data_IF_412925754320
#
_entry.id   IF_412925754320
#
_cell.length_a   1.000
_cell.length_b   1.000
_cell.length_c   1.000
_cell.angle_alpha   90.00
_cell.angle_beta   90.00
_cell.angle_gamma   90.00
#
_symmetry.space_group_name_H-M   'P 1'
#
loop_
_entity.id
_entity.type
_entity.pdbx_description
1 polymer ?
#
# COMPACT_ATOMS: atom_id res chain seq x y z
N UNK A 1 -52.30 16.74 -24.74
CA UNK A 1 -50.82 16.18 -25.33
C UNK A 1 -50.16 17.26 -26.09
N UNK A 2 -48.97 17.54 -25.38
CA UNK A 2 -48.32 18.42 -26.28
C UNK A 2 -47.53 17.38 -27.22
N UNK A 3 -47.49 18.05 -28.41
CA UNK A 3 -46.55 17.24 -29.56
C UNK A 3 -45.41 17.16 -29.34
N UNK A 4 -44.96 15.55 -29.98
CA UNK A 4 -44.02 15.89 -29.94
C UNK A 4 -43.08 16.32 -31.29
N UNK A 5 -41.86 17.64 -30.94
CA UNK A 5 -41.53 18.46 -31.61
C UNK A 5 -40.32 18.00 -32.35
N UNK A 6 -39.76 17.83 -33.55
CA UNK A 6 -38.13 17.78 -34.21
C UNK A 6 -37.13 18.51 -33.77
N UNK A 7 -35.85 18.31 -34.02
CA UNK A 7 -34.73 19.25 -33.27
C UNK A 7 -34.98 20.68 -33.91
N UNK A 8 -35.31 20.59 -35.41
CA UNK A 8 -35.31 21.91 -36.11
C UNK A 8 -36.34 23.12 -35.61
N UNK A 9 -37.60 22.33 -35.04
CA UNK A 9 -39.17 23.43 -34.40
C UNK A 9 -38.80 23.00 -33.36
N UNK A 10 -37.64 22.42 -32.25
CA UNK A 10 -37.40 22.48 -31.02
C UNK A 10 -36.28 23.99 -31.32
N UNK A 11 -34.88 24.38 -32.20
CA UNK A 11 -34.51 25.26 -32.53
C UNK A 11 -35.10 26.98 -32.77
N UNK A 12 -36.65 26.52 -33.47
CA UNK A 12 -37.51 27.78 -33.56
C UNK A 12 -37.76 28.21 -32.85
N UNK A 13 -38.38 27.28 -31.66
CA UNK A 13 -39.09 27.57 -30.14
C UNK A 13 -37.88 28.39 -29.20
N UNK A 14 -37.09 27.66 -29.30
CA UNK A 14 -35.87 28.49 -28.50
C UNK A 14 -35.51 29.94 -29.08
N UNK A 15 -35.81 30.20 -30.66
CA UNK A 15 -35.44 31.70 -30.62
C UNK A 15 -36.90 32.64 -31.06
N UNK A 16 -37.83 31.75 -30.94
CA UNK A 16 -38.90 32.94 -30.29
C UNK A 16 -39.50 32.64 -28.77
N UNK A 17 -38.58 32.06 -27.79
CA UNK A 17 -39.21 31.83 -26.73
C UNK A 17 -38.55 33.57 -26.13
N UNK A 18 -38.65 33.95 -25.06
CA UNK A 18 -38.02 35.26 -24.27
C UNK A 18 -37.44 34.40 -23.20
N UNK A 19 -38.04 33.24 -22.52
CA UNK A 19 -36.93 32.48 -21.48
C UNK A 19 -37.58 31.44 -21.46
N UNK A 20 -36.44 30.53 -21.07
CA UNK A 20 -36.67 29.16 -20.76
C UNK A 20 -37.01 28.48 -19.30
N UNK A 21 -38.21 28.15 -18.20
CA UNK A 21 -38.20 27.53 -17.36
C UNK A 21 -37.61 25.76 -17.15
N UNK A 22 -36.62 25.27 -16.88
CA UNK A 22 -36.42 24.08 -16.20
C UNK A 22 -36.93 24.06 -14.99
N UNK A 23 -38.18 23.27 -14.71
CA UNK A 23 -38.97 23.58 -13.49
C UNK A 23 -38.92 21.32 -12.95
N UNK A 24 -37.50 21.02 -13.56
CA UNK A 24 -37.79 19.75 -13.41
C UNK A 24 -37.44 19.51 -11.44
N UNK A 25 -37.99 18.15 -11.26
CA UNK A 25 -37.71 17.82 -9.75
C UNK A 25 -36.39 17.16 -10.00
N UNK A 26 -35.75 16.75 -10.53
CA UNK A 26 -34.37 16.13 -11.12
C UNK A 26 -33.98 15.86 -12.59
N UNK A 27 -33.17 16.21 -12.86
CA UNK A 27 -32.51 16.11 -14.39
C UNK A 27 -31.21 16.49 -14.47
N UNK A 28 -30.19 15.20 -13.90
CA UNK A 28 -28.55 15.41 -13.86
C UNK A 28 -28.16 16.40 -14.59
N UNK A 29 -28.27 16.56 -16.05
CA UNK A 29 -27.65 17.16 -16.99
C UNK A 29 -28.84 17.12 -18.38
N UNK A 30 -29.12 18.07 -18.00
CA UNK A 30 -30.21 17.96 -19.60
C UNK A 30 -29.74 19.16 -20.76
N UNK A 31 -29.97 18.01 -21.98
CA UNK A 31 -29.14 18.78 -23.05
C UNK A 31 -30.17 20.17 -23.02
N UNK A 32 -31.26 20.17 -23.53
CA UNK A 32 -32.43 20.81 -23.55
C UNK A 32 -31.77 22.33 -22.72
N UNK A 33 -31.31 21.91 -21.80
CA UNK A 33 -30.72 23.23 -20.94
C UNK A 33 -29.48 23.99 -22.06
N UNK A 34 -28.34 23.11 -22.22
CA UNK A 34 -27.06 23.31 -23.08
C UNK A 34 -27.86 23.79 -24.28
N UNK A 35 -28.94 23.42 -25.00
CA UNK A 35 -29.22 23.56 -26.14
C UNK A 35 -29.56 25.40 -26.32
N UNK A 36 -30.25 25.54 -24.74
CA UNK A 36 -30.90 27.08 -24.50
C UNK A 36 -29.61 27.63 -24.34
N UNK A 37 -28.75 27.53 -23.76
CA UNK A 37 -27.50 27.97 -23.31
C UNK A 37 -26.54 28.73 -25.34
N UNK A 38 -26.65 27.93 -25.93
CA UNK A 38 -25.80 27.91 -27.42
C UNK A 38 -27.25 29.02 -27.98
N UNK A 39 -28.70 28.76 -27.69
CA UNK A 39 -29.51 30.11 -28.69
C UNK A 39 -29.21 31.31 -27.75
N UNK A 40 -28.74 31.45 -26.79
CA UNK A 40 -28.40 32.05 -25.83
C UNK A 40 -30.17 32.84 -24.91
N UNK A 41 -30.50 31.76 -24.69
CA UNK A 41 -32.49 31.88 -24.37
C UNK A 41 -31.84 31.60 -22.76
N UNK A 42 -32.24 32.99 -21.86
CA UNK A 42 -32.33 32.93 -20.32
C UNK A 42 -33.13 31.83 -20.22
N UNK A 43 -32.69 31.30 -19.07
CA UNK A 43 -32.51 29.42 -18.59
C UNK A 43 -32.71 29.76 -16.76
N UNK A 44 -33.68 29.72 -16.12
CA UNK A 44 -34.22 29.70 -14.89
C UNK A 44 -34.58 28.16 -14.39
N UNK A 45 -33.50 27.99 -13.52
CA UNK A 45 -33.83 26.49 -12.54
C UNK A 45 -34.11 26.39 -10.81
N UNK A 46 -34.05 25.45 -10.58
CA UNK A 46 -34.06 24.97 -9.20
C UNK A 46 -33.06 24.60 -8.87
N UNK A 47 -32.44 25.08 -7.72
CA UNK A 47 -31.00 24.48 -7.06
C UNK A 47 -31.28 23.03 -7.02
N UNK A 48 -30.13 21.89 -6.74
CA UNK A 48 -30.14 20.91 -6.24
C UNK A 48 -30.70 19.99 -7.27
N UNK A 49 -31.47 20.58 -8.59
CA UNK A 49 -32.22 19.38 -9.50
C UNK A 49 -31.40 19.49 -10.42
N UNK A 50 -30.10 20.17 -10.95
CA UNK A 50 -29.75 19.57 -12.33
C UNK A 50 -28.02 20.07 -12.29
N UNK A 51 -27.20 19.68 -12.71
CA UNK A 51 -25.68 20.21 -12.90
C UNK A 51 -25.76 21.47 -13.71
N UNK A 52 -26.68 22.01 -14.20
CA UNK A 52 -26.80 23.64 -14.56
C UNK A 52 -26.64 24.16 -13.95
N UNK A 53 -27.46 24.33 -12.79
CA UNK A 53 -27.54 25.01 -11.27
C UNK A 53 -26.30 25.67 -10.99
N UNK A 54 -25.23 24.37 -10.98
CA UNK A 54 -24.24 24.53 -10.29
C UNK A 54 -22.89 25.63 -11.18
N UNK A 55 -23.70 25.65 -12.44
CA UNK A 55 -22.82 26.38 -13.20
C UNK A 55 -23.55 28.11 -13.42
N UNK A 56 -24.75 28.09 -13.13
CA UNK A 56 -25.12 29.30 -12.87
C UNK A 56 -25.13 30.01 -12.19
N UNK A 57 -25.02 28.76 -10.70
CA UNK A 57 -24.95 29.66 -9.09
C UNK A 57 -23.47 30.08 -8.96
N UNK A 58 -22.33 29.64 -9.83
CA UNK A 58 -20.89 29.90 -9.76
C UNK A 58 -20.61 31.40 -10.42
N UNK A 59 -21.67 31.51 -11.32
CA UNK A 59 -21.51 32.54 -12.22
C UNK A 59 -22.06 33.91 -11.80
N UNK A 60 -21.58 34.84 -11.28
CA UNK A 60 -21.66 36.34 -10.54
C UNK A 60 -22.85 36.83 -11.22
N UNK A 61 -22.88 36.88 -12.72
CA UNK A 61 -23.84 37.32 -13.49
C UNK A 61 -25.09 36.74 -13.61
N UNK A 62 -24.81 35.29 -13.67
CA UNK A 62 -26.30 34.12 -13.97
C UNK A 62 -26.72 33.64 -12.28
N UNK A 63 -26.47 34.10 -11.14
CA UNK A 63 -26.86 33.54 -9.76
C UNK A 63 -28.31 33.56 -9.58
N UNK A 64 -28.56 34.46 -10.17
CA UNK A 64 -29.88 34.71 -9.66
C UNK A 64 -30.73 33.84 -10.89
N UNK A 65 -30.66 33.01 -11.45
CA UNK A 65 -31.43 31.96 -12.35
C UNK A 65 -31.29 30.71 -12.04
N UNK A 66 -30.51 30.36 -10.63
CA UNK A 66 -30.93 29.63 -9.84
C UNK A 66 -31.62 29.45 -8.87
N UNK A 67 -32.78 29.51 -8.67
CA UNK A 67 -33.62 29.69 -7.56
C UNK A 67 -34.10 28.60 -6.44
N UNK A 68 -33.57 28.71 -5.11
CA UNK A 68 -34.03 27.68 -4.25
C UNK A 68 -34.83 26.51 -4.42
N UNK A 69 -34.80 25.54 -3.89
CA UNK A 69 -35.47 24.36 -4.44
C UNK A 69 -36.86 24.77 -3.96
N UNK A 70 -37.40 24.23 -5.25
CA UNK A 70 -38.95 24.07 -5.50
C UNK A 70 -39.55 25.53 -4.90
N UNK A 71 -38.71 26.48 -4.55
CA UNK A 71 -39.67 28.05 -4.17
C UNK A 71 -40.01 28.41 -5.86
N UNK A 72 -41.17 28.15 -6.02
CA UNK A 72 -41.94 28.44 -7.02
C UNK A 72 -42.25 30.65 -7.19
N UNK A 73 -42.23 31.00 -5.63
CA UNK A 73 -42.54 32.08 -5.93
C UNK A 73 -40.67 33.02 -6.17
N UNK A 74 -39.72 32.17 -5.69
CA UNK A 74 -38.41 33.06 -5.92
C UNK A 74 -38.55 33.25 -7.50
N UNK A 75 -38.97 31.94 -8.13
CA UNK A 75 -39.08 31.82 -9.50
C UNK A 75 -39.68 32.38 -10.38
N UNK A 76 -41.39 32.65 -9.86
CA UNK A 76 -41.87 33.54 -10.28
C UNK A 76 -41.34 35.51 -10.85
N UNK A 77 -40.73 35.56 -9.18
CA UNK A 77 -40.36 37.22 -9.38
C UNK A 77 -39.02 36.87 -10.30
N UNK A 78 -38.10 36.33 -10.86
CA UNK A 78 -36.92 36.83 -11.41
C UNK A 78 -37.47 36.30 -13.04
N UNK A 79 -38.87 35.82 -12.99
CA UNK A 79 -39.13 35.38 -14.58
C UNK A 79 -39.74 37.22 -14.69
N UNK A 80 -40.56 37.81 -13.03
CA UNK A 80 -41.42 38.78 -13.43
C UNK A 80 -40.59 40.21 -13.94
N UNK A 81 -38.85 39.64 -13.49
CA UNK A 81 -37.98 40.79 -13.31
C UNK A 81 -37.40 40.67 -14.79
N UNK A 82 -36.98 39.49 -15.40
CA UNK A 82 -36.26 39.60 -16.61
C UNK A 82 -37.15 39.91 -17.85
N UNK A 83 -38.93 39.71 -17.96
CA UNK A 83 -39.79 39.78 -18.19
C UNK A 83 -39.67 41.59 -18.69
N UNK A 84 -39.67 42.56 -17.61
CA UNK A 84 -39.54 43.88 -17.61
C UNK A 84 -38.44 44.84 -18.09
N UNK A 85 -36.98 44.31 -18.45
CA UNK A 85 -35.75 44.09 -18.44
C UNK A 85 -34.98 43.46 -19.58
N UNK A 86 -35.27 44.12 -21.21
CA UNK A 86 -34.78 43.63 -22.08
C UNK A 86 -33.18 43.82 -22.02
N UNK A 87 -32.48 45.09 -21.72
CA UNK A 87 -31.36 45.07 -21.47
C UNK A 87 -30.60 44.02 -20.61
N UNK A 88 -31.04 43.33 -19.54
CA UNK A 88 -30.26 42.44 -18.98
C UNK A 88 -30.69 41.22 -19.31
N UNK A 89 -32.00 40.67 -19.66
CA UNK A 89 -31.72 39.44 -21.05
C UNK A 89 -31.01 39.47 -21.63
N UNK A 90 -30.57 40.70 -22.71
CA UNK A 90 -29.48 40.49 -23.94
C UNK A 90 -28.49 40.58 -23.23
N UNK A 91 -27.68 40.64 -21.83
CA UNK A 91 -26.34 40.70 -20.93
C UNK A 91 -26.54 38.78 -20.66
N UNK A 92 -27.65 38.45 -20.19
CA UNK A 92 -27.43 36.90 -19.94
C UNK A 92 -27.56 36.20 -21.51
N UNK A 93 -27.88 36.79 -22.29
CA UNK A 93 -28.29 35.58 -23.55
C UNK A 93 -26.76 35.40 -24.23
N UNK A 94 -25.87 36.80 -23.73
CA UNK A 94 -24.45 36.66 -24.33
C UNK A 94 -23.75 36.03 -23.38
N UNK A 95 -23.95 35.99 -22.30
CA UNK A 95 -23.19 35.53 -21.10
C UNK A 95 -23.00 33.70 -21.21
N UNK A 96 -24.34 33.29 -21.46
CA UNK A 96 -24.76 31.58 -21.86
C UNK A 96 -24.45 31.61 -22.97
N UNK A 97 -24.43 32.26 -24.06
CA UNK A 97 -23.75 31.61 -25.14
C UNK A 97 -22.18 31.63 -25.01
N UNK A 98 -20.94 32.70 -24.36
CA UNK A 98 -19.75 32.52 -24.03
C UNK A 98 -20.21 31.05 -23.12
N UNK A 99 -20.84 31.26 -22.02
CA UNK A 99 -20.34 29.31 -21.20
C UNK A 99 -20.93 28.26 -22.42
N UNK A 100 -21.68 28.63 -22.85
CA UNK A 100 -21.48 27.17 -23.89
C UNK A 100 -20.45 26.60 -24.70
N UNK A 101 -20.17 28.36 -25.73
CA UNK A 101 -18.65 28.05 -26.03
C UNK A 101 -17.58 27.98 -25.32
N UNK A 102 -17.39 27.95 -24.17
CA UNK A 102 -16.28 27.41 -22.85
C UNK A 102 -16.41 26.16 -22.53
N UNK A 103 -17.58 25.39 -22.33
CA UNK A 103 -17.63 24.54 -21.47
C UNK A 103 -18.60 23.15 -22.27
N UNK A 104 -19.33 23.65 -23.09
CA UNK A 104 -20.49 22.37 -23.42
C UNK A 104 -20.06 22.57 -25.66
N UNK A 105 -19.11 22.74 -25.93
CA UNK A 105 -18.96 22.81 -27.35
C UNK A 105 -18.48 21.12 -27.69
N UNK A 106 -19.24 20.41 -28.40
CA UNK A 106 -19.50 19.27 -28.76
C UNK A 106 -17.91 18.77 -29.55
N UNK A 107 -17.52 19.73 -30.18
CA UNK A 107 -16.25 19.02 -31.05
C UNK A 107 -15.03 19.26 -30.20
N UNK A 108 -14.81 20.38 -29.02
CA UNK A 108 -14.17 20.33 -28.17
C UNK A 108 -14.61 18.78 -27.46
N UNK A 109 -15.38 18.74 -26.85
CA UNK A 109 -15.65 17.43 -26.00
C UNK A 109 -15.14 15.94 -27.13
N UNK A 110 -16.19 15.66 -27.87
CA UNK A 110 -15.20 14.16 -29.31
C UNK A 110 -13.65 14.61 -29.36
N UNK A 111 -13.20 15.17 -29.12
CA UNK A 111 -11.62 15.62 -29.59
C UNK A 111 -11.14 14.82 -27.99
N UNK A 112 -11.47 15.29 -26.55
CA UNK A 112 -11.21 15.18 -25.52
C UNK A 112 -11.18 13.60 -25.42
N UNK A 113 -12.21 13.03 -26.05
CA UNK A 113 -12.81 11.83 -26.09
C UNK A 113 -11.88 11.03 -27.25
N UNK A 114 -11.86 11.26 -28.25
CA UNK A 114 -10.88 10.59 -29.18
C UNK A 114 -9.88 10.73 -28.70
N UNK A 115 -8.75 11.36 -28.00
CA UNK A 115 -7.82 11.50 -26.80
C UNK A 115 -7.62 10.25 -25.97
N UNK A 116 -8.23 10.41 -25.47
CA UNK A 116 -8.81 9.24 -24.06
C UNK A 116 -8.61 8.45 -24.55
N UNK A 117 -9.58 7.63 -26.03
CA UNK A 117 -9.64 6.21 -26.55
C UNK A 117 -8.03 5.93 -27.18
N UNK A 118 -8.00 7.41 -27.89
CA UNK A 118 -6.20 6.79 -28.17
C UNK A 118 -5.23 6.61 -27.34
N UNK A 119 -5.25 7.27 -26.19
CA UNK A 119 -4.37 6.51 -24.49
C UNK A 119 -4.79 5.24 -24.17
N UNK A 120 -6.26 5.48 -24.40
CA UNK A 120 -6.25 3.43 -23.87
C UNK A 120 -6.10 2.57 -24.71
N UNK A 121 -6.16 2.77 -26.28
CA UNK A 121 -5.69 1.87 -27.18
C UNK A 121 -3.96 1.50 -26.85
N UNK A 122 -3.10 2.77 -26.86
CA UNK A 122 -2.09 2.43 -26.49
C UNK A 122 -1.43 1.24 -25.08
N UNK A 123 -2.41 2.17 -24.17
CA UNK A 123 -2.55 1.48 -22.52
C UNK A 123 -2.89 -0.32 -23.30
N UNK A 124 -3.61 -0.86 -23.89
CA UNK A 124 -4.14 -2.34 -24.03
C UNK A 124 -2.97 -2.60 -25.11
N UNK A 125 -2.41 -2.38 -25.80
CA UNK A 125 -1.31 -2.54 -26.84
C UNK A 125 0.35 -2.99 -25.95
N UNK A 126 0.18 -2.23 -25.23
CA UNK A 126 1.55 -2.03 -24.23
C UNK A 126 1.15 -3.19 -23.29
N UNK A 127 0.26 -3.67 -22.89
CA UNK A 127 -0.30 -4.58 -22.02
C UNK A 127 -0.20 -5.78 -22.98
N UNK A 128 -0.78 -5.98 -23.68
CA UNK A 128 -0.68 -7.10 -24.88
C UNK A 128 0.95 -7.46 -24.97
N UNK A 129 2.22 -6.48 -25.04
CA UNK A 129 3.54 -6.63 -25.66
C UNK A 129 4.20 -7.51 -24.06
N UNK A 130 3.37 -6.94 -22.56
CA UNK A 130 4.09 -7.38 -21.50
C UNK A 130 3.77 -8.64 -21.34
N UNK A 131 2.50 -9.02 -21.52
CA UNK A 131 2.04 -10.16 -21.73
C UNK A 131 2.94 -11.04 -22.56
N UNK A 132 2.96 -10.81 -23.34
CA UNK A 132 3.85 -11.87 -24.91
C UNK A 132 5.33 -11.70 -24.06
N UNK A 133 5.98 -10.89 -23.71
CA UNK A 133 7.02 -10.61 -23.03
C UNK A 133 6.95 -11.89 -21.64
N UNK A 134 6.23 -11.63 -20.70
CA UNK A 134 5.86 -12.59 -19.83
C UNK A 134 6.36 -13.74 -19.95
N UNK A 135 5.55 -14.13 -21.02
CA UNK A 135 5.16 -15.74 -21.25
C UNK A 135 5.93 -16.17 -21.92
N UNK A 136 6.83 -15.83 -22.75
CA UNK A 136 7.98 -16.30 -23.48
C UNK A 136 9.01 -16.39 -22.39
N UNK A 137 9.20 -15.71 -21.61
CA UNK A 137 10.54 -15.69 -20.56
C UNK A 137 9.80 -16.42 -19.25
N UNK A 138 10.66 -17.41 -18.57
CA UNK A 138 10.28 -17.95 -17.63
C UNK A 138 11.38 -17.21 -16.16
N UNK A 139 10.93 -16.27 -16.31
CA UNK A 139 11.39 -14.98 -14.86
C UNK A 139 9.67 -15.12 -14.18
N UNK A 140 8.64 -14.91 -14.52
CA UNK A 140 7.49 -14.71 -13.42
C UNK A 140 6.91 -15.65 -12.65
N UNK A 141 7.26 -15.91 -11.15
CA UNK A 141 6.96 -17.06 -10.39
C UNK A 141 5.15 -16.81 -9.86
N UNK A 142 5.08 -17.94 -10.19
CA UNK A 142 3.08 -17.89 -10.25
C UNK A 142 3.14 -18.15 -8.93
N UNK A 143 3.67 -18.72 -8.29
CA UNK A 143 3.69 -18.75 -6.56
C UNK A 143 3.74 -17.30 -5.76
N UNK A 144 4.09 -16.21 -6.35
CA UNK A 144 4.21 -14.83 -5.60
C UNK A 144 3.47 -13.95 -6.14
N UNK A 145 2.43 -14.98 -7.46
CA UNK A 145 1.24 -14.39 -7.58
C UNK A 145 -0.44 -14.85 -7.09
N UNK A 146 -0.77 -15.47 -5.64
CA UNK A 146 -2.18 -15.47 -5.12
C UNK A 146 -2.95 -14.50 -5.46
N UNK A 147 -4.13 -14.70 -5.40
CA UNK A 147 -5.41 -13.90 -5.39
C UNK A 147 -5.31 -13.10 -4.25
N UNK A 148 -6.17 -12.40 -3.92
CA UNK A 148 -6.48 -11.35 -2.55
C UNK A 148 -6.89 -12.11 -1.34
N UNK A 149 -7.15 -13.96 -1.42
CA UNK A 149 -7.38 -14.86 -0.50
C UNK A 149 -6.38 -15.69 -0.67
N UNK A 150 -4.97 -15.79 -1.11
CA UNK A 150 -3.91 -16.69 -1.11
C UNK A 150 -4.62 -18.17 -2.25
N UNK A 151 -5.90 -18.21 -2.89
CA UNK A 151 -5.96 -18.94 -3.38
C UNK A 151 -4.89 -18.80 -5.06
N UNK A 152 -4.39 -19.85 -4.63
CA UNK A 152 -4.37 -20.27 -6.06
C UNK A 152 -5.02 -20.28 -7.79
N UNK A 153 -4.68 -19.28 -8.50
CA UNK A 153 -5.71 -18.67 -9.73
C UNK A 153 -5.96 -20.52 -11.06
N UNK A 154 -6.87 -21.04 -9.80
CA UNK A 154 -7.47 -22.19 -10.96
C UNK A 154 -8.49 -21.14 -11.93
N UNK A 155 -7.44 -21.00 -13.31
CA UNK A 155 -8.33 -20.48 -14.42
C UNK A 155 -8.47 -18.56 -14.11
N UNK A 156 -8.50 -18.06 -15.34
CA UNK A 156 -8.02 -16.58 -15.97
C UNK A 156 -6.55 -16.76 -15.50
N UNK A 157 -5.74 -16.17 -16.63
CA UNK A 157 -4.68 -16.17 -16.76
C UNK A 157 -3.72 -15.23 -15.34
N UNK A 158 -2.70 -15.92 -14.62
CA UNK A 158 -2.18 -15.04 -13.68
C UNK A 158 -1.25 -13.83 -14.31
N UNK A 159 -0.90 -14.18 -15.64
CA UNK A 159 0.41 -13.28 -16.41
C UNK A 159 -0.82 -11.75 -16.67
N UNK A 160 -1.89 -12.44 -17.45
CA UNK A 160 -2.76 -11.61 -17.89
C UNK A 160 -3.45 -10.21 -16.51
N UNK A 161 -3.39 -11.00 -15.52
CA UNK A 161 -4.13 -9.73 -14.13
C UNK A 161 -2.82 -9.65 -14.08
N UNK A 162 -1.77 -10.03 -13.43
CA UNK A 162 -0.43 -8.97 -12.95
C UNK A 162 -0.15 -8.03 -13.98
N UNK A 163 -0.35 -7.88 -15.76
CA UNK A 163 -0.27 -7.21 -16.26
C UNK A 163 -1.33 -6.09 -16.20
N UNK A 164 -2.85 -6.16 -16.11
CA UNK A 164 -3.88 -5.65 -16.15
C UNK A 164 -3.77 -4.72 -14.74
N UNK A 165 -3.08 -5.17 -13.90
CA UNK A 165 -2.88 -4.25 -12.69
C UNK A 165 -1.73 -3.21 -12.87
N UNK A 166 -1.13 -3.40 -13.76
CA UNK A 166 0.23 -2.12 -14.00
C UNK A 166 -0.50 -1.28 -15.20
N UNK A 167 -1.24 -1.61 -16.38
CA UNK A 167 -1.70 -1.45 -16.87
C UNK A 167 -3.14 -0.11 -16.57
N UNK A 168 -3.42 -0.54 -15.63
CA UNK A 168 -4.61 0.03 -14.90
C UNK A 168 -4.06 1.55 -14.07
N UNK A 169 -2.44 1.91 -14.25
CA UNK A 169 -1.99 2.92 -13.47
C UNK A 169 -1.61 2.56 -11.83
N UNK A 170 -2.27 1.22 -10.91
CA UNK A 170 -2.62 1.62 -9.90
C UNK A 170 -1.08 1.73 -9.56
N UNK A 171 -0.86 2.84 -8.58
CA UNK A 171 0.21 3.40 -7.92
C UNK A 171 0.27 2.68 -6.69
N UNK A 172 1.41 2.30 -6.40
CA UNK A 172 2.20 1.66 -5.27
C UNK A 172 2.12 2.15 -3.98
N UNK A 173 1.04 3.09 -3.80
CA UNK A 173 0.99 4.46 -2.53
C UNK A 173 -0.45 4.17 -2.18
N UNK A 174 -1.07 3.15 -2.67
CA UNK A 174 -2.39 2.45 -1.76
C UNK A 174 -3.33 1.23 -2.26
N UNK A 175 -2.67 0.37 -3.04
CA UNK A 175 -2.93 -1.10 -3.06
C UNK A 175 -1.96 -1.90 -2.73
N UNK A 176 -2.50 -3.35 -3.00
CA UNK A 176 -1.06 -4.46 -2.47
C UNK A 176 -0.83 -4.81 -3.86
N UNK A 177 0.24 -4.58 -4.33
CA UNK A 177 0.95 -4.94 -5.63
C UNK A 177 1.75 -5.94 -5.17
N UNK A 178 1.98 -7.18 -6.14
CA UNK A 178 2.58 -8.08 -5.84
C UNK A 178 3.76 -8.32 -6.44
N UNK A 179 5.09 -8.52 -5.70
CA UNK A 179 6.22 -8.96 -6.53
C UNK A 179 6.59 -9.93 -7.22
N UNK A 180 6.39 -9.94 -8.64
CA UNK A 180 6.16 -11.14 -9.89
C UNK A 180 7.67 -12.05 -9.30
N UNK A 181 8.19 -12.02 -9.01
CA UNK A 181 9.44 -13.03 -8.42
C UNK A 181 10.41 -12.57 -7.39
N UNK A 182 10.71 -13.69 -6.39
CA UNK A 182 11.54 -13.61 -5.40
C UNK A 182 12.64 -12.83 -5.98
N UNK A 183 13.38 -11.85 -5.09
CA UNK A 183 14.63 -11.42 -5.82
C UNK A 183 14.55 -9.57 -6.64
N UNK A 184 13.27 -9.91 -7.13
CA UNK A 184 13.26 -8.66 -8.05
C UNK A 184 12.11 -7.30 -7.20
N UNK A 185 12.50 -6.38 -7.21
CA UNK A 185 11.61 -4.81 -6.73
C UNK A 185 10.95 -3.85 -7.47
N UNK A 186 9.63 -4.41 -7.94
CA UNK A 186 9.28 -3.62 -9.05
C UNK A 186 9.10 -2.23 -8.68
N UNK A 187 8.24 -1.71 -7.65
CA UNK A 187 8.29 -0.46 -7.20
C UNK A 187 10.02 0.18 -7.17
N UNK A 188 11.27 -0.38 -6.71
CA UNK A 188 12.36 -0.08 -6.40
C UNK A 188 12.40 0.08 -8.03
N UNK A 189 12.81 -1.12 -8.92
CA UNK A 189 12.79 -0.79 -10.58
C UNK A 189 12.32 0.47 -10.92
N UNK A 190 10.70 0.57 -10.49
CA UNK A 190 10.20 1.53 -11.24
C UNK A 190 10.64 3.11 -11.03
N UNK A 191 11.08 3.32 -9.71
CA UNK A 191 11.64 4.61 -8.94
C UNK A 191 13.08 4.87 -10.05
N UNK A 192 13.70 3.86 -10.21
CA UNK A 192 15.20 4.69 -11.14
C UNK A 192 14.57 4.61 -12.55
N UNK A 193 13.38 4.08 -12.98
CA UNK A 193 12.37 4.18 -14.19
C UNK A 193 10.80 5.29 -14.34
N UNK A 194 11.24 6.17 -13.83
CA UNK A 194 10.30 7.13 -13.93
C UNK A 194 9.19 7.08 -15.25
N UNK A 195 9.32 6.97 -16.25
CA UNK A 195 8.84 7.12 -17.30
C UNK A 195 7.57 6.06 -17.14
N UNK A 196 7.93 4.86 -16.61
CA UNK A 196 7.00 3.43 -16.41
C UNK A 196 5.43 3.92 -15.64
N UNK A 197 5.78 5.11 -15.21
CA UNK A 197 4.45 5.87 -14.05
C UNK A 197 3.45 6.30 -14.84
N UNK A 198 4.16 6.58 -16.25
CA UNK A 198 3.20 7.39 -17.05
C UNK A 198 2.31 6.11 -18.29
N UNK A 199 1.24 6.75 -18.69
CA UNK A 199 1.15 6.05 -20.21
C UNK A 199 1.86 5.83 -21.34
N UNK A 200 2.22 4.84 -21.71
CA UNK A 200 1.08 3.42 -21.58
C UNK A 200 1.73 2.30 -20.62
N UNK A 201 1.98 2.62 -19.45
CA UNK A 201 2.38 2.08 -18.15
C UNK A 201 2.75 1.12 -17.93
N UNK A 202 4.23 0.58 -18.77
CA UNK A 202 5.10 -0.69 -18.85
C UNK A 202 4.94 -1.28 -17.69
N UNK A 203 5.24 -2.76 -17.77
CA UNK A 203 4.87 -3.28 -16.41
C UNK A 203 6.53 -3.47 -16.44
N UNK A 204 6.90 -3.53 -15.25
CA UNK A 204 8.37 -3.41 -14.70
C UNK A 204 9.19 -4.23 -14.81
N UNK A 205 8.90 -5.91 -14.47
CA UNK A 205 9.44 -7.18 -14.95
C UNK A 205 9.50 -6.94 -16.85
N UNK A 206 8.40 -6.84 -17.22
CA UNK A 206 8.66 -6.99 -18.66
C UNK A 206 9.50 -6.23 -19.39
N UNK A 207 9.54 -4.88 -18.80
CA UNK A 207 10.34 -3.89 -19.21
C UNK A 207 11.79 -4.16 -18.53
N UNK A 208 12.30 -4.56 -17.76
CA UNK A 208 13.76 -4.88 -17.28
C UNK A 208 14.49 -6.38 -18.40
N UNK A 209 13.39 -7.43 -18.73
CA UNK A 209 13.73 -8.50 -19.05
C UNK A 209 13.64 -7.80 -20.79
N UNK A 210 13.30 -6.63 -21.15
CA UNK A 210 13.58 -6.17 -22.48
C UNK A 210 14.31 -5.26 -22.60
N UNK A 211 15.02 -4.88 -21.87
CA UNK A 211 15.97 -3.97 -21.21
C UNK A 211 17.61 -4.25 -21.06
N UNK A 212 17.27 -5.90 -21.22
CA UNK A 212 19.10 -6.57 -21.20
C UNK A 212 18.62 -7.55 -19.99
N UNK A 213 17.51 -7.19 -19.08
CA UNK A 213 18.22 -7.84 -17.54
C UNK A 213 19.14 -6.90 -17.23
N UNK A 214 19.47 -5.22 -16.82
CA UNK A 214 20.38 -4.89 -16.11
C UNK A 214 20.28 -4.87 -14.66
N UNK A 215 21.55 -5.02 -14.26
CA UNK A 215 21.69 -5.24 -13.07
C UNK A 215 21.19 -3.43 -12.31
N UNK A 216 21.16 -3.59 -10.88
CA UNK A 216 21.25 -2.31 -10.14
C UNK A 216 20.13 -3.08 -8.37
N UNK A 217 19.53 -1.76 -8.00
CA UNK A 217 19.30 -2.19 -7.00
C UNK A 217 17.84 -2.87 -6.30
N UNK A 218 17.29 -2.90 -7.56
CA UNK A 218 15.68 -3.75 -7.59
C UNK A 218 16.27 -5.19 -7.87
N UNK A 219 17.66 -5.76 -7.19
CA UNK A 219 17.57 -7.19 -7.55
C UNK A 219 18.23 -7.19 -6.22
N UNK A 220 18.08 -8.41 -5.48
CA UNK A 220 18.59 -8.36 -4.12
C UNK A 220 18.98 -10.11 -4.23
N UNK A 221 19.70 -10.79 -3.31
CA UNK A 221 19.82 -11.89 -2.82
C UNK A 221 18.77 -12.70 -1.89
N UNK A 222 18.17 -14.39 -2.51
CA UNK A 222 17.55 -14.50 -2.22
C UNK A 222 17.56 -15.82 -1.82
N UNK A 223 17.56 -16.25 -0.33
CA UNK A 223 17.67 -17.51 0.26
C UNK A 223 17.03 -18.86 0.25
N UNK A 224 16.59 -19.49 -0.64
CA UNK A 224 16.01 -20.54 -1.00
C UNK A 224 16.02 -22.07 0.15
N UNK A 225 15.20 -22.29 1.49
CA UNK A 225 15.27 -22.72 2.64
C UNK A 225 15.29 -24.36 2.09
N UNK A 226 14.83 -24.93 1.45
CA UNK A 226 15.13 -26.14 0.21
C UNK A 226 15.99 -26.76 -0.41
N UNK A 227 17.11 -25.56 -0.87
CA UNK A 227 18.35 -25.93 -1.45
C UNK A 227 19.51 -26.10 -1.01
N UNK A 228 19.34 -25.09 0.32
CA UNK A 228 20.54 -24.54 1.22
C UNK A 228 21.20 -25.63 1.49
N UNK A 229 22.70 -26.12 1.17
CA UNK A 229 23.64 -27.59 1.36
C UNK A 229 23.77 -27.69 2.78
N UNK A 230 24.94 -28.66 2.62
CA UNK A 230 25.26 -29.16 3.96
C UNK A 230 25.30 -28.02 5.36
N UNK A 231 24.77 -28.68 6.55
CA UNK A 231 25.11 -27.43 7.37
C UNK A 231 26.40 -27.58 8.11
N UNK A 232 26.97 -26.83 7.98
CA UNK A 232 28.54 -26.16 8.88
C UNK A 232 28.19 -26.04 10.54
N UNK A 233 28.11 -27.03 11.13
CA UNK A 233 27.87 -27.03 12.84
C UNK A 233 29.60 -26.04 13.27
N UNK A 234 30.55 -26.15 12.86
CA UNK A 234 31.87 -25.86 13.30
C UNK A 234 32.13 -24.48 13.74
N UNK A 235 31.16 -23.49 13.45
CA UNK A 235 31.22 -22.19 13.85
C UNK A 235 29.98 -21.75 14.79
N UNK A 236 30.54 -21.41 15.99
CA UNK A 236 29.27 -21.24 17.00
C UNK A 236 28.95 -19.99 17.19
N UNK A 237 28.13 -19.11 16.48
CA UNK A 237 27.95 -17.89 16.69
C UNK A 237 26.98 -17.68 17.92
N UNK A 238 27.10 -17.09 18.80
CA UNK A 238 26.05 -16.96 20.11
C UNK A 238 24.46 -16.05 19.55
N UNK A 239 23.87 -16.71 19.75
CA UNK A 239 22.52 -15.91 19.37
C UNK A 239 21.50 -15.21 20.61
N UNK A 240 21.09 -14.44 20.48
CA UNK A 240 20.29 -13.98 21.55
C UNK A 240 18.82 -13.76 21.12
N UNK A 241 17.63 -14.30 21.29
CA UNK A 241 16.26 -14.06 20.74
C UNK A 241 15.18 -13.87 21.63
N UNK A 242 15.11 -12.36 21.01
CA UNK A 242 14.00 -11.50 21.55
C UNK A 242 12.99 -12.08 20.99
N UNK A 243 11.73 -12.16 22.15
CA UNK A 243 10.49 -12.96 21.63
C UNK A 243 9.67 -11.92 22.75
N UNK A 244 8.67 -11.14 21.57
CA UNK A 244 7.52 -10.21 22.29
C UNK A 244 6.05 -11.40 22.11
N UNK A 245 5.70 -11.35 23.33
CA UNK A 245 4.19 -12.61 23.96
C UNK A 245 3.06 -11.24 24.13
N UNK A 246 2.34 -10.89 23.23
CA UNK A 246 1.14 -10.81 23.94
C UNK A 246 -0.41 -11.29 24.01
N UNK A 247 0.28 -13.01 23.39
CA UNK A 247 -0.63 -13.94 23.60
C UNK A 247 0.28 -15.07 23.72
N UNK A 248 0.80 -15.40 25.49
CA UNK A 248 1.31 -16.46 25.49
C UNK A 248 1.04 -17.83 24.96
N UNK A 249 -0.04 -18.16 24.70
CA UNK A 249 0.01 -19.38 23.47
C UNK A 249 0.61 -19.79 22.52
N UNK A 250 1.14 -18.88 21.61
CA UNK A 250 2.27 -18.61 20.60
C UNK A 250 3.09 -19.51 21.04
N UNK A 251 4.12 -19.60 22.96
CA UNK A 251 5.13 -19.91 23.23
C UNK A 251 5.66 -21.23 22.80
N UNK A 252 4.19 -22.21 22.71
CA UNK A 252 4.70 -23.92 22.73
C UNK A 252 4.75 -23.59 20.73
N UNK A 253 4.53 -23.36 20.17
CA UNK A 253 5.12 -22.90 18.63
C UNK A 253 6.30 -22.56 18.32
N UNK A 254 6.87 -21.56 19.27
CA UNK A 254 8.27 -21.30 19.09
C UNK A 254 9.27 -22.01 19.16
N UNK A 255 8.94 -22.49 20.40
CA UNK A 255 9.56 -23.95 21.27
C UNK A 255 9.52 -24.93 20.24
N UNK A 256 8.94 -25.48 19.59
CA UNK A 256 8.97 -26.55 19.18
C UNK A 256 9.33 -26.29 17.31
N UNK A 257 9.53 -24.70 17.26
CA UNK A 257 10.12 -24.85 15.79
C UNK A 257 11.46 -24.37 16.18
N UNK A 258 12.10 -24.30 17.47
CA UNK A 258 13.38 -23.68 17.81
C UNK A 258 14.18 -25.57 18.05
N UNK A 259 13.00 -26.60 18.37
CA UNK A 259 13.39 -27.94 18.74
C UNK A 259 13.99 -28.08 17.36
N UNK A 260 13.95 -28.02 16.27
CA UNK A 260 14.33 -28.62 15.00
C UNK A 260 15.49 -28.14 14.93
N UNK A 261 16.24 -27.18 15.34
CA UNK A 261 17.57 -26.77 14.79
C UNK A 261 18.30 -27.09 15.78
N UNK A 262 19.21 -26.85 15.51
CA UNK A 262 20.73 -27.19 16.37
C UNK A 262 21.31 -25.63 17.48
N UNK A 263 21.02 -24.47 16.25
CA UNK A 263 21.36 -23.37 17.13
C UNK A 263 20.72 -23.07 18.34
N UNK A 264 21.25 -22.67 19.69
CA UNK A 264 20.77 -23.03 21.19
C UNK A 264 20.78 -21.45 21.07
N UNK A 265 19.97 -20.82 21.11
CA UNK A 265 19.56 -19.28 21.01
C UNK A 265 19.54 -19.16 22.77
N UNK A 266 19.86 -17.82 23.43
CA UNK A 266 19.55 -17.72 24.81
C UNK A 266 17.95 -16.69 24.45
N UNK A 267 17.40 -17.12 24.92
CA UNK A 267 15.51 -16.28 25.16
C UNK A 267 15.48 -14.81 25.90
N UNK A 268 15.09 -13.48 25.27
CA UNK A 268 14.33 -12.36 25.84
C UNK A 268 13.30 -12.05 25.84
N UNK A 269 12.03 -12.77 26.75
CA UNK A 269 10.64 -12.86 26.40
C UNK A 269 10.33 -11.64 27.37
N UNK A 270 9.60 -10.55 26.66
CA UNK A 270 8.65 -9.28 26.98
C UNK A 270 6.87 -9.66 26.64
N UNK A 271 6.21 -9.64 27.95
CA UNK A 271 5.11 -9.71 27.73
C UNK A 271 4.58 -8.55 28.93
N UNK A 272 3.44 -8.10 28.96
CA UNK A 272 2.68 -6.92 29.05
C UNK A 272 1.46 -7.71 30.34
N UNK A 273 1.12 -8.76 30.42
CA UNK A 273 0.41 -9.76 31.45
C UNK A 273 1.13 -10.44 32.37
N UNK A 274 0.75 -10.32 33.85
CA UNK A 274 1.51 -10.96 34.58
C UNK A 274 0.91 -12.66 34.69
N UNK A 275 -0.12 -12.33 33.93
CA UNK A 275 -1.03 -14.03 33.99
C UNK A 275 0.20 -15.10 32.95
N UNK A 276 0.41 -14.24 31.56
CA UNK A 276 1.24 -14.48 30.63
C UNK A 276 2.46 -14.86 31.19
N UNK A 277 3.04 -13.73 31.87
CA UNK A 277 4.34 -13.78 32.70
C UNK A 277 4.91 -15.33 33.39
N UNK A 278 3.78 -15.51 34.18
CA UNK A 278 3.60 -17.08 35.15
C UNK A 278 3.65 -18.10 34.43
N UNK A 279 2.51 -17.73 33.51
CA UNK A 279 2.79 -19.05 32.04
C UNK A 279 4.07 -19.10 31.40
N UNK A 280 4.23 -18.09 31.13
CA UNK A 280 5.96 -18.09 30.35
C UNK A 280 6.89 -18.91 30.89
N UNK A 281 7.31 -18.24 32.28
CA UNK A 281 8.05 -18.55 32.71
C UNK A 281 8.12 -19.89 33.19
N UNK A 282 6.76 -20.74 34.09
CA UNK A 282 6.75 -22.07 34.31
C UNK A 282 7.09 -22.73 32.91
N UNK A 283 6.77 -22.59 31.80
CA UNK A 283 6.95 -22.70 30.81
C UNK A 283 8.47 -22.95 29.88
N UNK A 284 9.28 -22.07 30.46
CA UNK A 284 10.64 -21.99 30.32
C UNK A 284 11.49 -22.58 31.15
N UNK A 285 10.92 -23.23 32.44
CA UNK A 285 11.73 -23.99 33.36
C UNK A 285 12.29 -25.35 32.58
N UNK A 286 11.86 -25.62 31.56
CA UNK A 286 12.14 -27.06 30.99
C UNK A 286 13.01 -26.76 29.89
N UNK A 287 13.68 -25.10 29.55
CA UNK A 287 14.31 -24.61 28.08
C UNK A 287 15.57 -25.20 28.72
N UNK A 288 16.59 -25.88 28.47
CA UNK A 288 18.01 -26.53 28.40
C UNK A 288 19.18 -25.91 27.15
N UNK A 289 18.24 -25.10 26.14
CA UNK A 289 18.88 -24.73 25.40
C UNK A 289 19.89 -23.61 25.29
N UNK A 290 19.52 -22.03 26.52
CA UNK A 290 20.11 -21.16 26.96
C UNK A 290 20.28 -20.67 28.01
N UNK A 291 20.66 -19.15 27.91
CA UNK A 291 19.69 -18.49 29.23
C UNK A 291 18.12 -18.20 28.82
N UNK A 292 17.48 -17.67 30.03
CA UNK A 292 15.99 -17.69 29.90
C UNK A 292 15.94 -16.29 31.12
N UNK A 293 15.22 -14.75 29.97
CA UNK A 293 15.04 -13.91 30.52
C UNK A 293 13.94 -13.09 30.29
N UNK A 294 12.65 -13.24 31.41
CA UNK A 294 11.51 -12.90 31.20
C UNK A 294 11.40 -11.62 32.16
N UNK A 295 10.59 -10.97 31.14
CA UNK A 295 10.26 -9.42 32.12
C UNK A 295 8.89 -9.03 31.18
N UNK A 296 8.34 -8.21 32.56
CA UNK A 296 7.22 -7.80 32.63
C UNK A 296 7.17 -6.36 32.06
N UNK A 297 6.37 -5.94 30.47
CA UNK A 297 7.00 -4.31 30.27
C UNK A 297 5.12 -3.39 29.74
N UNK A 298 5.53 -2.50 29.92
CA UNK A 298 3.53 -1.88 29.93
C UNK A 298 3.66 -2.09 28.28
N UNK A 299 2.13 -2.22 28.07
CA UNK A 299 1.69 -2.34 27.15
C UNK A 299 1.82 -1.19 25.73
N UNK A 300 3.20 -0.90 25.55
CA UNK A 300 2.98 0.49 25.03
C UNK A 300 4.17 -0.01 23.71
N UNK A 301 4.11 0.68 22.72
CA UNK A 301 5.43 0.10 21.72
C UNK A 301 5.53 -1.22 21.31
N UNK A 302 4.61 -1.60 21.34
CA UNK A 302 4.20 -3.31 20.96
C UNK A 302 5.23 -4.08 20.79
N UNK A 303 6.24 -4.62 19.50
CA UNK A 303 7.15 -5.48 19.75
C UNK A 303 8.26 -4.63 19.95
N UNK A 304 8.35 -3.40 19.00
CA UNK A 304 9.51 -2.74 19.24
C UNK A 304 9.73 -1.97 20.11
N UNK A 305 8.91 -1.47 21.06
CA UNK A 305 9.49 -1.11 22.72
C UNK A 305 10.17 -2.00 23.06
N UNK A 306 9.34 -3.09 23.75
CA UNK A 306 10.88 -4.36 24.36
C UNK A 306 11.75 -4.23 23.86
N UNK A 307 11.28 -4.58 22.27
CA UNK A 307 13.02 -4.74 21.95
C UNK A 307 14.15 -3.86 22.00
N UNK A 308 13.88 -2.36 21.92
CA UNK A 308 14.48 -1.52 21.84
C UNK A 308 15.24 -0.95 23.04
N UNK A 309 13.69 -0.87 23.89
CA UNK A 309 13.98 -0.01 25.68
C UNK A 309 13.95 -1.40 26.48
N UNK A 310 13.67 -2.38 26.58
CA UNK A 310 13.61 -3.32 27.53
C UNK A 310 14.84 -4.23 27.78
N UNK A 311 15.46 -4.74 26.21
CA UNK A 311 16.50 -5.79 26.11
C UNK A 311 17.75 -5.11 24.86
N UNK A 312 17.79 -4.25 24.62
CA UNK A 312 18.10 -3.30 24.31
C UNK A 312 20.17 -3.91 24.04
N UNK A 313 20.32 -3.20 25.26
CA UNK A 313 21.49 -3.71 26.41
C UNK A 313 21.95 -4.98 26.21
N UNK A 314 21.28 -5.88 26.22
CA UNK A 314 21.71 -7.35 26.32
C UNK A 314 21.91 -8.05 25.16
N UNK A 315 20.67 -7.62 23.86
CA UNK A 315 20.64 -7.83 23.15
C UNK A 315 22.22 -7.46 21.85
N UNK A 316 22.58 -6.64 22.29
CA UNK A 316 23.75 -5.80 21.68
C UNK A 316 25.03 -6.80 22.37
N UNK A 317 25.17 -7.52 22.92
CA UNK A 317 25.89 -8.70 23.73
C UNK A 317 26.23 -9.89 22.57
N UNK A 318 25.40 -10.00 21.72
CA UNK A 318 25.58 -11.22 20.78
C UNK A 318 25.85 -10.96 19.51
N UNK A 319 26.63 -12.46 18.72
CA UNK A 319 26.90 -12.13 17.29
C UNK A 319 25.59 -11.98 16.39
N UNK A 320 24.70 -12.43 16.75
CA UNK A 320 23.30 -12.94 15.87
C UNK A 320 22.11 -12.20 17.36
N UNK A 321 21.60 -11.32 16.87
CA UNK A 321 20.05 -11.26 17.17
C UNK A 321 18.95 -12.02 16.52
N UNK A 322 18.03 -12.52 16.89
CA UNK A 322 16.59 -12.96 16.56
C UNK A 322 15.24 -11.75 17.14
N UNK A 323 14.61 -11.34 16.00
CA UNK A 323 13.65 -10.74 17.07
C UNK A 323 12.23 -11.18 16.17
N UNK A 324 11.57 -11.87 17.12
CA UNK A 324 9.77 -12.49 17.00
C UNK A 324 8.91 -11.68 17.78
N UNK A 325 7.67 -11.97 17.60
CA UNK A 325 6.47 -11.85 18.63
C UNK A 325 5.72 -13.07 17.88
N UNK A 326 4.34 -12.87 18.89
CA UNK A 326 3.24 -13.90 18.56
C UNK A 326 2.23 -13.68 18.10
N UNK A 327 2.51 -13.03 16.66
CA UNK A 327 1.53 -12.33 15.61
C UNK A 327 0.21 -12.82 15.67
N UNK A 328 -1.03 -12.18 16.46
CA UNK A 328 -2.17 -12.51 16.55
C UNK A 328 -3.35 -11.44 16.38
N UNK A 329 -3.85 -11.51 15.24
CA UNK A 329 -4.73 -10.26 15.10
C UNK A 329 -6.58 -10.76 14.91
N UNK A 330 -7.35 -10.28 15.99
CA UNK A 330 -8.46 -10.76 16.57
C UNK A 330 -9.18 -10.31 15.08
N UNK A 331 -9.54 -8.82 14.90
CA UNK A 331 -9.91 -8.22 13.98
C UNK A 331 -10.26 -8.80 12.57
N UNK A 332 -8.85 -9.78 11.89
CA UNK A 332 -8.98 -10.12 10.95
C UNK A 332 -9.68 -12.01 10.45
N UNK A 333 -9.73 -12.60 12.32
CA UNK A 333 -10.20 -13.56 12.27
C UNK A 333 -12.01 -13.47 11.70
N UNK A 334 -12.64 -12.22 11.89
CA UNK A 334 -14.39 -12.15 11.82
C UNK A 334 -14.42 -12.11 10.25
N UNK A 335 -13.89 -12.07 9.27
CA UNK A 335 -13.73 -12.10 8.01
C UNK A 335 -13.58 -13.78 7.08
N UNK A 336 -12.78 -14.16 7.41
CA UNK A 336 -12.46 -15.48 6.40
C UNK A 336 -13.00 -16.56 7.38
N UNK A 337 -13.90 -17.03 7.15
CA UNK A 337 -14.32 -18.77 7.92
C UNK A 337 -13.44 -19.75 7.67
N UNK A 338 -12.18 -19.66 7.81
CA UNK A 338 -11.05 -20.79 7.81
C UNK A 338 -9.81 -20.31 8.47
N UNK A 339 -8.60 -20.91 7.99
CA UNK A 339 -7.56 -20.48 9.57
C UNK A 339 -7.09 -19.06 8.90
N UNK A 340 -6.81 -18.60 9.77
CA UNK A 340 -7.19 -16.42 10.12
C UNK A 340 -6.13 -16.36 9.25
N UNK A 341 -5.98 -15.57 8.42
CA UNK A 341 -5.06 -14.26 7.79
C UNK A 341 -3.84 -14.23 8.52
N UNK A 342 -4.04 -13.93 9.62
CA UNK A 342 -3.11 -14.02 10.92
C UNK A 342 -2.23 -14.89 10.92
N UNK A 343 -2.83 -16.63 10.97
CA UNK A 343 -2.39 -17.72 11.37
C UNK A 343 -1.08 -18.36 10.03
N UNK A 344 -1.95 -17.87 8.75
CA UNK A 344 -1.10 -18.00 7.41
C UNK A 344 0.08 -17.16 7.55
N UNK A 345 0.06 -15.65 7.50
CA UNK A 345 1.32 -14.64 7.65
C UNK A 345 2.24 -15.47 9.23
N UNK A 346 1.59 -15.85 10.37
CA UNK A 346 2.69 -15.87 11.08
C UNK A 346 3.30 -17.43 11.07
N UNK A 347 2.89 -18.73 10.45
CA UNK A 347 3.24 -19.77 9.88
C UNK A 347 4.00 -19.07 8.68
N UNK A 348 3.74 -18.25 7.61
CA UNK A 348 4.64 -18.13 6.72
C UNK A 348 6.24 -17.42 7.03
N UNK A 349 6.28 -16.69 8.50
CA UNK A 349 7.25 -15.73 8.84
C UNK A 349 8.39 -16.87 9.98
N UNK A 350 7.15 -18.13 10.65
CA UNK A 350 8.01 -18.82 11.63
C UNK A 350 8.60 -19.77 10.50
N UNK A 351 7.98 -20.32 9.56
CA UNK A 351 8.59 -21.02 8.74
C UNK A 351 10.14 -20.74 7.95
N UNK A 352 10.35 -19.10 7.92
CA UNK A 352 11.15 -18.56 6.95
C UNK A 352 12.66 -18.27 8.09
N UNK A 353 11.97 -18.45 9.53
CA UNK A 353 13.13 -17.84 10.35
C UNK A 353 13.11 -18.77 11.61
N UNK A 354 12.23 -19.53 11.73
CA UNK A 354 12.47 -20.48 12.83
C UNK A 354 12.75 -21.76 12.44
N UNK A 355 11.96 -22.37 11.17
CA UNK A 355 12.02 -23.51 10.39
C UNK A 355 10.36 -24.18 11.01
N UNK A 356 10.73 -25.91 11.05
CA UNK A 356 9.82 -26.56 10.87
C UNK A 356 10.26 -27.54 9.72
N UNK A 357 9.48 -27.33 8.60
CA UNK A 357 9.46 -28.18 7.52
C UNK A 357 11.37 -28.06 7.46
N UNK A 358 11.79 -26.95 7.32
CA UNK A 358 13.36 -26.67 7.22
C UNK A 358 13.75 -25.94 8.47
N UNK A 359 15.75 -26.52 8.61
CA UNK A 359 15.83 -25.45 9.51
C UNK A 359 16.50 -24.29 9.83
N UNK A 360 15.45 -23.48 9.28
CA UNK A 360 15.48 -22.09 9.20
C UNK A 360 16.75 -20.97 9.71
N UNK A 361 16.28 -21.09 11.63
CA UNK A 361 17.27 -20.72 12.17
C UNK A 361 18.80 -21.08 12.20
N UNK A 362 18.86 -22.16 11.64
CA UNK A 362 20.57 -22.54 11.44
C UNK A 362 20.93 -22.38 9.98
N UNK A 363 20.29 -22.19 8.97
CA UNK A 363 20.44 -21.59 7.40
C UNK A 363 20.59 -20.63 7.50
N UNK A 364 20.07 -19.53 8.66
CA UNK A 364 20.23 -17.94 8.70
C UNK A 364 21.28 -18.28 9.72
N UNK A 365 21.96 -18.53 10.32
CA UNK A 365 23.28 -18.23 11.25
C UNK A 365 24.24 -18.92 10.45
N UNK A 366 24.21 -19.89 10.23
CA UNK A 366 25.70 -20.80 8.76
C UNK A 366 25.37 -19.01 7.54
N UNK A 367 24.71 -18.55 6.92
CA UNK A 367 25.15 -17.76 6.47
C UNK A 367 25.26 -16.09 6.73
N UNK A 368 25.28 -15.89 8.29
CA UNK A 368 26.12 -14.70 8.95
C UNK A 368 27.33 -15.26 9.27
N UNK A 369 27.57 -17.13 9.14
CA UNK A 369 28.88 -17.39 9.49
C UNK A 369 29.50 -17.70 8.06
N UNK A 370 28.68 -17.44 7.16
CA UNK A 370 29.79 -17.67 6.21
C UNK A 370 30.42 -15.96 5.03
N UNK A 371 29.04 -15.00 5.17
CA UNK A 371 29.24 -13.48 5.02
C UNK A 371 29.60 -12.84 5.90
N UNK A 372 30.59 -11.96 6.28
CA UNK A 372 31.04 -11.29 7.48
C UNK A 372 30.33 -9.54 7.10
N UNK A 373 29.77 -9.22 5.82
CA UNK A 373 29.00 -8.34 5.37
C UNK A 373 27.60 -8.37 5.59
N UNK A 374 27.05 -9.85 6.25
CA UNK A 374 25.46 -10.25 6.33
C UNK A 374 25.12 -9.04 7.53
N UNK A 375 24.46 -8.10 7.38
CA UNK A 375 23.98 -7.62 8.37
C UNK A 375 22.72 -8.00 9.10
N UNK A 376 21.79 -8.13 7.92
CA UNK A 376 19.73 -8.64 8.51
C UNK A 376 19.20 -9.39 7.27
N UNK A 377 18.84 -10.04 8.00
CA UNK A 377 17.80 -11.97 7.43
C UNK A 377 16.52 -11.46 7.45
N UNK A 378 15.60 -11.88 6.57
CA UNK A 378 13.99 -11.54 7.04
C UNK A 378 13.40 -12.09 6.01
N UNK A 379 12.06 -12.60 6.22
CA UNK A 379 11.06 -13.37 4.76
C UNK A 379 11.25 -12.42 3.56
N UNK A 380 10.86 -13.15 2.68
CA UNK A 380 10.35 -12.20 1.09
C UNK A 380 9.04 -11.92 1.25
N UNK A 381 8.28 -11.04 1.73
CA UNK A 381 6.99 -10.98 1.47
C UNK A 381 7.34 -10.89 -0.58
N UNK A 382 5.67 -11.69 -0.91
CA UNK A 382 5.36 -11.46 -2.06
C UNK A 382 4.75 -10.06 -2.17
N UNK A 383 4.33 -9.16 -1.46
CA UNK A 383 3.47 -8.09 -1.06
C UNK A 383 3.88 -6.84 -0.84
N UNK A 384 4.10 -6.16 -2.01
CA UNK A 384 5.08 -5.08 -2.01
C UNK A 384 3.95 -3.48 -1.17
N UNK A 385 5.09 -3.44 0.14
CA UNK A 385 4.31 -1.99 0.81
C UNK A 385 5.83 -0.98 0.67
N UNK A 386 5.44 0.19 0.37
CA UNK A 386 5.91 1.31 1.38
C UNK A 386 6.06 2.05 1.99
N UNK A 387 5.96 3.55 2.04
CA UNK A 387 6.00 3.90 3.49
C UNK A 387 4.88 4.57 4.05
N UNK A 388 3.40 4.55 2.94
CA UNK A 388 2.43 4.79 3.46
C UNK A 388 2.37 5.98 4.24
N UNK A 389 1.59 6.20 5.12
CA UNK A 389 1.31 7.17 6.66
C UNK A 389 2.58 7.16 7.20
N UNK A 390 3.57 6.70 7.17
CA UNK A 390 4.52 6.55 8.15
C UNK A 390 5.97 7.76 7.25
N UNK A 391 6.07 7.71 6.38
CA UNK A 391 7.05 8.74 5.89
C UNK A 391 8.03 9.92 6.41
N UNK A 392 6.65 10.91 7.32
CA UNK A 392 7.25 11.87 7.94
C UNK A 392 8.11 11.32 9.37
N UNK A 393 7.17 10.55 9.81
CA UNK A 393 7.55 9.42 10.84
C UNK A 393 8.88 9.00 10.88
N UNK A 394 9.38 8.34 9.60
CA UNK A 394 10.51 7.52 9.07
C UNK A 394 11.95 8.87 9.11
N UNK A 395 11.49 9.88 8.34
CA UNK A 395 12.15 11.17 8.75
C UNK A 395 12.98 11.53 9.85
N UNK A 396 12.04 11.60 10.56
CA UNK A 396 12.48 11.88 12.51
C UNK A 396 13.11 10.76 12.96
N UNK A 397 12.69 9.55 12.77
CA UNK A 397 13.43 8.58 13.58
C UNK A 397 14.81 8.85 12.71
N UNK A 398 14.91 9.02 11.36
CA UNK A 398 16.42 9.33 10.58
C UNK A 398 17.45 9.80 11.21
N UNK A 399 16.58 11.45 11.46
CA UNK A 399 17.48 12.05 11.54
C UNK A 399 17.76 12.08 13.46
N UNK A 400 16.96 11.33 14.28
CA UNK A 400 17.41 10.70 15.60
C UNK A 400 18.54 10.04 15.51
N UNK A 401 18.47 9.07 14.42
CA UNK A 401 19.40 8.40 14.88
C UNK A 401 21.01 8.30 14.01
N UNK A 402 21.18 9.59 13.68
CA UNK A 402 22.29 10.55 12.61
C UNK A 402 22.01 9.75 11.22
N UNK A 403 20.87 9.70 10.99
CA UNK A 403 20.86 9.53 9.17
C UNK A 403 19.99 10.50 8.47
N UNK A 404 20.48 10.26 7.62
CA UNK A 404 19.94 11.46 6.18
C UNK A 404 18.29 11.11 6.31
N UNK A 405 17.52 12.42 6.61
CA UNK A 405 16.15 12.53 6.56
C UNK A 405 15.60 12.74 4.69
N UNK A 406 16.25 12.65 3.91
CA UNK A 406 16.17 12.04 2.32
C UNK A 406 15.81 10.93 2.10
N UNK A 407 15.34 10.49 2.55
CA UNK A 407 14.62 8.19 2.22
C UNK A 407 14.28 8.41 0.95
N UNK A 408 14.83 6.71 0.43
CA UNK A 408 13.76 6.70 -1.19
C UNK A 408 12.30 6.65 -0.79
N UNK A 409 11.57 6.75 -2.12
CA UNK A 409 10.01 6.53 -2.15
C UNK A 409 9.68 4.78 -2.00
N UNK A 410 10.69 4.38 -2.29
CA UNK A 410 10.60 2.81 -2.70
C UNK A 410 11.35 1.86 -1.54
N UNK A 411 10.64 1.60 -0.65
CA UNK A 411 11.86 0.78 0.40
C UNK A 411 11.83 -0.69 0.54
N UNK A 412 12.31 -1.51 0.80
CA UNK A 412 11.82 -3.08 1.47
C UNK A 412 12.06 -2.87 2.94
N UNK A 413 11.61 -3.90 3.95
CA UNK A 413 11.51 -4.28 4.91
C UNK A 413 10.94 -5.64 5.24
N UNK A 414 11.35 -5.50 6.59
CA UNK A 414 10.49 -7.16 7.47
C UNK A 414 9.30 -6.86 7.68
N UNK A 415 7.75 -7.01 6.64
CA UNK A 415 6.97 -6.71 7.32
C UNK A 415 6.65 -7.92 8.06
N UNK A 416 6.15 -7.03 9.09
CA UNK A 416 5.39 -7.76 10.17
C UNK A 416 6.34 -8.28 11.00
N UNK A 417 7.97 -7.09 11.11
CA UNK A 417 8.82 -6.59 12.13
C UNK A 417 9.18 -7.85 12.91
N UNK A 418 9.91 -9.01 11.83
CA UNK A 418 10.56 -10.14 12.56
C UNK A 418 11.73 -10.59 11.59
N UNK A 419 12.83 -10.26 12.03
CA UNK A 419 14.25 -10.83 11.16
C UNK A 419 15.54 -11.11 12.89
N UNK A 420 16.67 -11.44 11.98
CA UNK A 420 17.86 -11.92 12.32
C UNK A 420 18.61 -11.20 11.74
N UNK A 421 19.42 -10.27 12.89
CA UNK A 421 20.84 -9.33 12.38
C UNK A 421 21.71 -9.28 13.13
N UNK A 422 22.71 -9.03 12.66
CA UNK A 422 23.78 -8.53 13.33
C UNK A 422 24.02 -7.32 14.62
N UNK A 423 23.91 -7.08 15.63
CA UNK A 423 23.78 -6.14 16.08
C UNK A 423 24.37 -4.93 16.07
N UNK A 424 25.38 -4.78 14.90
CA UNK A 424 26.28 -3.78 14.55
C UNK A 424 25.51 -3.03 13.49
N UNK A 425 24.74 -4.05 12.45
CA UNK A 425 24.15 -3.36 11.28
C UNK A 425 22.86 -2.70 11.74
N UNK A 426 22.23 -2.91 12.86
CA UNK A 426 20.93 -1.88 13.37
C UNK A 426 21.32 -1.51 14.73
N UNK A 427 22.77 -1.22 15.14
CA UNK A 427 22.69 -0.40 16.11
C UNK A 427 22.31 1.06 16.27
N UNK A 428 22.49 1.79 15.37
CA UNK A 428 21.98 2.92 15.19
C UNK A 428 20.01 3.09 15.74
N UNK A 429 19.19 2.29 15.62
CA UNK A 429 18.20 1.96 16.31
C UNK A 429 18.20 1.62 17.61
N UNK A 430 19.36 1.33 18.78
CA UNK A 430 19.34 0.88 19.83
C UNK A 430 20.38 2.49 20.60
N UNK A 431 21.14 3.31 19.65
CA UNK A 431 21.66 4.01 19.64
C UNK A 431 20.72 5.41 19.92
N UNK A 432 19.47 5.56 19.11
CA UNK A 432 18.35 6.20 19.49
C UNK A 432 17.87 6.95 20.68
N UNK A 433 18.10 5.84 21.63
CA UNK A 433 17.76 5.98 23.03
C UNK A 433 16.35 5.97 23.32
N UNK A 434 15.36 5.56 22.56
CA UNK A 434 14.28 5.23 22.28
C UNK A 434 13.32 4.98 23.94
N UNK A 435 12.69 5.31 24.47
CA UNK A 435 12.19 5.61 25.78
C UNK A 435 10.77 5.43 25.63
N UNK A 436 9.94 4.89 26.55
CA UNK A 436 8.41 3.93 26.82
C UNK A 436 7.54 5.68 26.72
N UNK A 437 7.85 6.59 26.47
CA UNK A 437 7.48 8.23 26.37
C UNK A 437 7.24 8.56 24.68
N UNK A 438 8.33 7.40 24.00
CA UNK A 438 8.45 7.86 22.71
C UNK A 438 7.34 7.34 22.13
N UNK A 439 6.46 6.60 22.41
CA UNK A 439 5.99 5.20 21.80
C UNK A 439 4.17 5.96 22.01
N UNK A 440 3.24 6.01 20.72
CA UNK A 440 2.17 6.16 21.63
C UNK A 440 1.26 5.62 22.52
N UNK A 441 0.34 5.83 23.20
CA UNK A 441 -0.51 5.31 23.77
C UNK A 441 -1.74 4.24 23.16
N UNK A 442 -2.06 2.55 23.44
CA UNK A 442 -2.73 2.20 23.05
C UNK A 442 -4.26 2.72 23.30
N UNK A 443 -5.11 2.28 22.15
CA UNK A 443 -4.89 1.68 20.77
C UNK A 443 -4.60 2.61 19.84
N UNK A 444 -3.78 2.31 19.29
CA UNK A 444 -2.64 2.86 18.22
C UNK A 444 -3.76 2.48 16.69
N UNK A 445 -3.33 3.79 15.97
CA UNK A 445 -4.24 3.45 14.56
C UNK A 445 -3.46 2.06 13.64
N UNK A 446 -3.95 1.89 12.02
CA UNK A 446 -3.21 0.66 11.72
C UNK A 446 -1.80 1.03 10.89
N UNK A 447 -1.95 1.86 10.87
CA UNK A 447 -1.07 2.93 9.89
C UNK A 447 -0.47 4.27 10.60
N UNK A 448 0.82 4.72 10.20
CA UNK A 448 1.12 6.28 10.68
C UNK A 448 1.73 6.38 12.01
N UNK A 449 2.37 5.80 12.63
CA UNK A 449 2.97 5.86 13.41
C UNK A 449 4.73 5.79 13.67
N UNK A 450 5.40 5.96 14.93
CA UNK A 450 6.62 5.94 14.88
C UNK A 450 7.38 4.45 15.06
N UNK A 451 6.37 3.56 15.41
CA UNK A 451 6.39 1.97 15.42
C UNK A 451 7.10 1.68 14.04
N UNK A 452 5.86 1.45 13.21
CA UNK A 452 5.79 1.36 11.81
C UNK A 452 6.52 1.92 11.00
N UNK A 453 7.35 3.25 11.32
CA UNK A 453 8.59 3.95 11.03
C UNK A 453 9.82 3.34 11.00
N UNK A 454 10.13 3.16 12.63
CA UNK A 454 11.06 2.17 12.85
C UNK A 454 11.12 0.75 12.53
N UNK A 455 9.85 0.02 12.22
CA UNK A 455 9.98 -1.07 10.87
C UNK A 455 10.42 -1.22 10.34
N UNK A 456 9.95 -0.08 9.33
CA UNK A 456 10.32 0.00 7.77
C UNK A 456 11.73 0.75 7.42
N UNK A 457 12.29 1.14 8.46
CA UNK A 457 14.08 1.59 8.62
C UNK A 457 14.54 0.57 8.30
N UNK A 458 14.64 -0.18 9.03
CA UNK A 458 15.53 -2.03 9.53
C UNK A 458 16.55 -1.80 8.72
N UNK A 459 16.60 -2.36 7.21
CA UNK A 459 17.46 -2.15 6.13
C UNK A 459 17.98 -1.06 5.61
N UNK A 460 17.34 -0.25 5.99
CA UNK A 460 18.36 1.30 5.55
C UNK A 460 19.31 1.60 6.72
N UNK A 461 18.95 1.42 7.85
CA UNK A 461 20.01 1.17 9.21
C UNK A 461 20.78 0.36 8.30
N UNK A 462 20.60 -1.03 8.57
CA UNK A 462 21.55 -1.74 7.64
C UNK A 462 22.34 -1.58 6.55
N UNK A 463 21.98 -0.97 5.96
CA UNK A 463 22.34 -0.26 5.03
C UNK A 463 23.75 0.87 4.89
N UNK A 464 23.36 1.74 6.21
CA UNK A 464 24.00 2.77 6.26
C UNK A 464 25.17 2.76 6.81
N UNK A 465 25.28 1.26 7.85
CA UNK A 465 26.07 0.79 8.50
C UNK A 465 27.03 -0.17 6.91
N UNK A 466 26.98 0.09 6.53
CA UNK A 466 27.67 -0.84 5.43
C UNK A 466 27.71 -2.91 5.29
N UNK A 467 26.44 -2.92 6.08
CA UNK A 467 26.08 -4.49 5.54
C UNK A 467 25.26 -4.65 4.88
N UNK A 468 25.15 -5.76 4.24
CA UNK A 468 24.01 -6.16 3.31
C UNK A 468 22.95 -6.55 4.26
N UNK A 469 22.19 -7.02 3.53
CA UNK A 469 21.15 -8.00 3.61
C UNK A 469 19.92 -8.86 2.75
N UNK A 470 19.55 -10.33 2.96
CA UNK A 470 19.24 -11.23 2.19
C UNK A 470 17.77 -11.37 3.10
N UNK A 471 16.99 -11.84 1.58
CA UNK A 471 15.20 -12.75 2.45
C UNK A 471 15.99 -14.26 2.28
N UNK A 472 14.30 -14.69 2.53
CA UNK A 472 14.40 -16.00 2.70
C UNK A 472 13.13 -16.51 2.25
N UNK A 473 13.06 -17.06 1.42
CA UNK A 473 11.59 -18.14 1.12
C UNK A 473 11.75 -19.08 1.26
N UNK A 474 10.65 -20.01 1.56
CA UNK A 474 10.16 -21.43 1.91
C UNK A 474 9.46 -21.82 0.83
N UNK A 475 10.10 -22.72 0.13
CA UNK A 475 8.46 -23.13 -0.69
C UNK A 475 7.35 -23.81 -0.61
N UNK A 476 6.30 -23.30 -0.75
CA UNK A 476 5.02 -23.95 -0.74
C UNK A 476 3.88 -22.82 0.33
N UNK A 477 5.15 -21.81 1.32
CA UNK A 477 4.60 -21.51 2.25
C UNK A 477 4.73 -19.31 1.83
N UNK A 478 3.52 -19.07 1.36
CA UNK A 478 3.40 -17.47 0.78
C UNK A 478 2.19 -16.89 1.23
N UNK A 479 2.03 -15.64 1.58
CA UNK A 479 1.34 -14.55 2.61
C UNK A 479 0.25 -14.37 1.16
#
# INVERSE_FOLDING_TARGET
>A
MVPAVDASELEELYLAADMMILSSRLDPFPNVAIDAFHAGLPLLCFEQTTGIAEYLSRDPDLKELAVPYLDVEAAANVVVKLAKDPARRECIAARFQQLASEQFEMHTYVEQLTAFLAQAAKIVDQAKQDEATLREQDELSLESLPDTLGNGLAGTDAVKRYVRLTAAGASFHGGMFRRPKPGFSPHIYRERHPDLSAPPFQNPLAHWIRSGRPEGPWLRNVMSLETSGRLDVSRKATVGLHIHLHYAVVLDEILSRLEVNETKPDLFVSTTSEKAASYIVKRLKSYRRGKVEVRLTPNRGRDIGPMLTEFGSELLGYDIIGHIHGKKSEAWNQMAGGASASDIWREFLFQNLLGDRFRALDLIVQSFNNDKNLGLVFPEDPTVVGWTENYKFAQAVAARIGMSPDLPKAIEFPTGNMFFARPAAIKPLFDGQFDWSDYPEEPIPYDGTILHAIERMTPLVCESQGFSWLTTTSPGYTR
#
